data_IF_210239794621
#
_entry.id   IF_210239794621
#
_cell.length_a   1.000
_cell.length_b   1.000
_cell.length_c   1.000
_cell.angle_alpha   90.00
_cell.angle_beta   90.00
_cell.angle_gamma   90.00
#
_symmetry.space_group_name_H-M   'P 1'
#
loop_
_entity.id
_entity.type
_entity.pdbx_description
1 polymer ?
#
# COMPACT_ATOMS: atom_id res chain seq x y z
N UNK A 1 21.93 9.87 -4.52
CA UNK A 1 21.86 8.94 -4.66
C UNK A 1 19.87 8.63 -4.50
N UNK A 2 19.53 7.70 -4.50
CA UNK A 2 17.96 7.53 -4.27
C UNK A 2 17.62 7.10 -3.06
N UNK A 3 16.63 6.76 -2.02
CA UNK A 3 16.56 6.01 -1.17
C UNK A 3 16.95 4.97 -1.23
N UNK A 4 16.20 4.47 -2.66
CA UNK A 4 16.21 3.20 -2.99
C UNK A 4 17.63 2.32 -3.53
N UNK A 5 18.66 2.89 -3.44
CA UNK A 5 19.89 2.89 -3.53
C UNK A 5 20.61 2.35 -2.30
N UNK A 6 20.17 3.25 -1.18
CA UNK A 6 20.60 3.28 0.27
C UNK A 6 19.80 1.99 1.12
N UNK A 7 18.75 1.53 0.41
CA UNK A 7 18.17 0.65 0.93
C UNK A 7 18.51 -0.69 0.58
N UNK A 8 19.34 -1.02 -0.92
CA UNK A 8 19.99 -1.77 -1.02
C UNK A 8 21.68 -1.88 -0.52
N UNK A 9 22.18 -1.16 0.18
CA UNK A 9 23.28 -0.95 1.22
C UNK A 9 23.50 -1.56 2.66
N UNK A 10 22.18 -1.65 2.59
CA UNK A 10 22.08 -2.37 4.42
C UNK A 10 22.09 -3.98 4.43
N UNK A 11 23.03 -4.07 6.26
CA UNK A 11 24.22 -5.24 6.48
C UNK A 11 22.93 -5.58 7.30
N UNK A 12 23.07 -7.13 7.14
CA UNK A 12 22.38 -8.11 8.29
C UNK A 12 20.98 -7.46 8.09
N UNK A 13 20.20 -7.59 6.73
CA UNK A 13 19.08 -7.47 6.31
C UNK A 13 18.27 -9.07 7.09
N UNK A 14 17.34 -8.70 7.39
CA UNK A 14 16.43 -10.47 7.54
C UNK A 14 15.30 -10.48 7.55
N UNK A 15 15.09 -11.02 6.23
CA UNK A 15 13.34 -11.20 5.58
C UNK A 15 12.23 -11.53 6.46
N UNK A 16 12.94 -12.23 7.63
CA UNK A 16 11.89 -12.62 8.47
C UNK A 16 10.82 -11.39 9.68
N UNK A 17 12.06 -10.78 9.99
CA UNK A 17 12.32 -9.92 10.71
C UNK A 17 11.62 -8.47 9.87
N UNK A 18 11.74 -8.17 8.59
CA UNK A 18 11.26 -7.41 7.65
C UNK A 18 9.73 -8.00 7.33
N UNK A 19 9.93 -8.95 7.51
CA UNK A 19 7.80 -9.48 6.56
C UNK A 19 7.25 -9.46 8.02
N UNK A 20 7.66 -9.50 8.99
CA UNK A 20 6.82 -9.66 10.74
C UNK A 20 6.54 -7.81 10.87
N UNK A 21 7.13 -6.86 10.41
CA UNK A 21 7.18 -5.48 10.81
C UNK A 21 6.65 -4.70 9.33
N UNK A 22 6.79 -5.38 7.81
CA UNK A 22 6.56 -4.10 7.15
C UNK A 22 5.04 -3.52 7.07
N UNK A 23 4.31 -4.11 7.33
CA UNK A 23 3.00 -3.41 7.40
C UNK A 23 2.93 -2.68 8.40
N UNK A 24 3.11 -2.51 9.86
CA UNK A 24 3.31 -1.73 10.49
C UNK A 24 3.72 -0.39 9.95
N UNK A 25 5.20 -0.37 9.26
CA UNK A 25 6.00 0.48 9.27
C UNK A 25 5.41 1.22 8.62
N UNK A 26 4.72 0.51 6.79
CA UNK A 26 4.10 0.84 5.72
C UNK A 26 2.64 1.66 6.49
N UNK A 27 1.93 1.17 7.49
CA UNK A 27 0.66 1.53 7.89
C UNK A 27 1.02 3.16 8.73
N UNK A 28 1.65 3.25 8.98
CA UNK A 28 1.93 4.07 9.77
C UNK A 28 2.80 5.23 9.14
N UNK A 29 3.44 5.40 8.32
CA UNK A 29 4.05 6.33 6.90
C UNK A 29 2.43 6.27 6.66
N UNK A 30 2.21 5.92 5.86
CA UNK A 30 0.86 6.11 5.12
C UNK A 30 -0.33 6.93 5.89
N UNK A 31 -0.74 6.69 7.00
CA UNK A 31 -1.51 7.34 8.00
C UNK A 31 -0.39 8.78 8.48
N UNK A 32 0.38 9.10 8.46
CA UNK A 32 1.22 10.59 8.37
C UNK A 32 0.79 10.92 7.31
N UNK A 33 1.55 10.39 6.32
CA UNK A 33 1.46 10.99 4.73
C UNK A 33 -0.06 11.46 4.54
N UNK A 34 -1.36 10.51 4.29
CA UNK A 34 -2.73 11.20 4.16
C UNK A 34 -3.27 12.04 5.41
N UNK A 35 -2.65 12.13 6.68
CA UNK A 35 -3.02 12.72 7.57
C UNK A 35 -2.74 14.19 7.75
N UNK A 36 -1.53 14.27 7.68
CA UNK A 36 -0.75 15.39 7.20
C UNK A 36 -1.15 16.17 6.04
N UNK A 37 -1.39 15.85 5.38
CA UNK A 37 -1.97 16.64 3.60
C UNK A 37 -3.16 16.58 3.25
N UNK A 38 -4.31 17.37 3.88
CA UNK A 38 -5.63 17.54 3.33
C UNK A 38 -6.07 16.80 1.93
N UNK A 39 -5.62 17.65 0.92
CA UNK A 39 -5.54 16.84 -0.35
C UNK A 39 -5.17 15.68 -0.87
N UNK A 40 -4.66 15.31 -0.25
CA UNK A 40 -4.62 13.66 -0.22
C UNK A 40 -5.63 12.78 0.78
N UNK A 41 -5.76 13.38 1.74
CA UNK A 41 -6.65 13.47 2.50
C UNK A 41 -7.58 13.17 1.89
N UNK A 42 -8.38 14.10 1.62
CA UNK A 42 -9.82 14.51 0.66
C UNK A 42 -9.86 13.44 -0.77
N UNK A 43 -8.75 13.03 -0.88
CA UNK A 43 -8.83 12.42 -2.27
C UNK A 43 -8.44 10.93 -2.07
N UNK A 44 -8.00 10.08 -0.75
CA UNK A 44 -8.39 9.13 0.12
C UNK A 44 -9.64 8.78 0.25
N UNK A 45 -10.51 10.01 0.82
CA UNK A 45 -12.05 9.65 1.60
C UNK A 45 -12.74 9.64 0.34
N UNK A 46 -12.33 10.57 -0.84
CA UNK A 46 -13.31 10.59 -1.94
C UNK A 46 -13.05 9.16 -3.07
N UNK A 47 -12.83 8.06 -2.31
CA UNK A 47 -12.42 6.78 -2.97
C UNK A 47 -13.89 5.91 -2.35
N UNK A 48 -14.29 6.02 -1.54
CA UNK A 48 -15.77 5.54 -0.65
C UNK A 48 -15.07 4.27 -0.54
N UNK A 49 -16.33 3.53 -0.78
CA UNK A 49 -15.89 2.00 -0.35
C UNK A 49 -14.89 1.44 -1.40
N UNK A 50 -14.21 1.55 -2.49
CA UNK A 50 -13.65 1.06 -3.57
C UNK A 50 -12.36 0.48 -3.19
N UNK A 51 -12.07 -0.59 -4.00
CA UNK A 51 -10.97 -1.37 -3.49
C UNK A 51 -9.84 -0.87 -4.29
N UNK A 52 -8.38 -0.66 -3.60
CA UNK A 52 -7.66 -0.15 -4.18
C UNK A 52 -6.64 -1.08 -4.30
N UNK A 53 -6.09 -0.84 -5.65
CA UNK A 53 -5.24 -1.78 -5.94
C UNK A 53 -3.52 -1.49 -6.72
N UNK A 54 -2.77 -1.55 -6.32
CA UNK A 54 -1.41 -1.05 -7.47
C UNK A 54 -1.57 -2.10 -8.19
N UNK A 55 -1.38 -1.89 -9.58
CA UNK A 55 -1.23 -2.68 -10.66
C UNK A 55 0.13 -3.18 -11.53
N UNK A 56 0.86 -3.19 -10.12
CA UNK A 56 2.58 -3.48 -10.84
C UNK A 56 2.85 -5.26 -10.97
N UNK A 57 2.84 -5.13 -12.19
CA UNK A 57 3.26 -6.99 -12.79
C UNK A 57 4.21 -7.58 -11.91
N UNK A 58 5.30 -6.83 -11.65
CA UNK A 58 6.89 -7.54 -10.53
C UNK A 58 6.44 -7.82 -9.15
N UNK A 59 5.47 -6.66 -8.76
CA UNK A 59 5.37 -6.27 -7.49
C UNK A 59 4.34 -7.16 -6.87
N UNK A 60 4.67 -8.60 -5.99
CA UNK A 60 3.48 -8.99 -5.62
C UNK A 60 3.25 -9.21 -4.44
N UNK A 61 3.89 -8.64 -3.46
CA UNK A 61 4.15 -8.36 -2.06
C UNK A 61 3.22 -6.93 -2.00
N UNK A 62 3.36 -6.13 -2.40
CA UNK A 62 3.10 -4.38 -2.14
C UNK A 62 1.42 -4.47 -3.24
N UNK A 63 1.85 -4.88 -4.51
CA UNK A 63 1.08 -4.68 -5.96
C UNK A 63 0.20 -6.40 -5.56
N UNK A 64 -0.40 -6.03 -6.68
CA UNK A 64 -1.29 -7.51 -7.23
C UNK A 64 -0.92 -8.40 -8.16
N UNK A 65 0.26 -7.81 -8.90
CA UNK A 65 1.19 -8.87 -9.68
C UNK A 65 0.51 -8.95 -11.22
N UNK A 66 -0.19 -8.01 -11.66
CA UNK A 66 -0.95 -7.75 -12.82
C UNK A 66 -0.89 -6.11 -13.40
N UNK A 67 -0.56 -6.36 -14.71
CA UNK A 67 -0.65 -4.84 -15.04
C UNK A 67 -1.91 -4.21 -15.17
N UNK A 68 -1.79 -2.99 -15.49
CA UNK A 68 -2.79 -1.97 -15.89
C UNK A 68 -3.83 -2.02 -16.46
N UNK A 69 -3.28 -2.92 -17.66
CA UNK A 69 -4.05 -3.18 -18.76
C UNK A 69 -4.91 -5.04 -19.14
N UNK A 70 -4.35 -5.52 -17.78
CA UNK A 70 -4.77 -7.04 -17.67
C UNK A 70 -6.22 -6.51 -17.06
N UNK A 71 -7.18 -7.41 -18.00
CA UNK A 71 -8.79 -7.34 -17.52
C UNK A 71 -8.93 -7.69 -16.02
N UNK A 72 -8.00 -8.87 -15.61
CA UNK A 72 -7.88 -9.63 -14.65
C UNK A 72 -7.99 -8.79 -13.73
N UNK A 73 -7.44 -7.47 -13.75
CA UNK A 73 -7.26 -6.69 -12.42
C UNK A 73 -8.47 -6.13 -11.53
N UNK A 74 -9.73 -6.51 -12.56
CA UNK A 74 -11.09 -5.93 -11.80
C UNK A 74 -11.72 -7.36 -10.75
N UNK A 75 -10.58 -8.89 -10.75
CA UNK A 75 -11.32 -9.73 -10.66
C UNK A 75 -10.26 -10.22 -9.03
N UNK A 76 -10.51 -9.90 -8.11
CA UNK A 76 -9.46 -10.30 -7.03
C UNK A 76 -9.05 -11.80 -6.69
N UNK A 77 -9.96 -12.43 -6.84
CA UNK A 77 -9.53 -13.91 -6.85
C UNK A 77 -8.86 -14.44 -8.31
N UNK A 78 -8.29 -13.06 -8.92
CA UNK A 78 -7.35 -13.36 -10.12
C UNK A 78 -6.03 -12.89 -10.01
N UNK A 79 -5.99 -11.69 -8.62
CA UNK A 79 -4.77 -11.38 -8.55
C UNK A 79 -3.40 -12.47 -8.08
N UNK A 80 -2.63 -12.04 -8.22
CA UNK A 80 -1.08 -12.87 -8.23
C UNK A 80 -0.17 -12.41 -7.38
N UNK A 81 -0.71 -11.51 -6.01
CA UNK A 81 0.36 -10.39 -5.23
C UNK A 81 -0.87 -10.37 -4.21
N UNK A 82 -0.17 -9.80 -3.29
CA UNK A 82 -0.77 -9.68 -1.68
C UNK A 82 -1.30 -8.89 -1.71
N UNK A 83 -1.72 -7.30 -2.24
CA UNK A 83 -2.11 -6.54 -2.11
C UNK A 83 -2.14 -5.45 -1.17
N UNK A 84 -0.79 -5.69 0.21
CA UNK A 84 -0.23 -5.26 0.83
C UNK A 84 -1.03 -3.52 1.18
N UNK A 85 -0.58 -3.14 0.05
CA UNK A 85 -0.20 -1.61 -0.51
C UNK A 85 -1.93 -1.04 -0.10
N UNK A 86 -2.23 -1.48 -1.07
CA UNK A 86 -4.07 -1.46 -1.20
C UNK A 86 -4.37 -1.45 0.27
N UNK A 87 -4.49 -2.58 0.51
CA UNK A 87 -4.94 -3.02 1.63
C UNK A 87 -4.49 -1.95 3.55
N UNK A 88 -3.30 -2.12 3.19
CA UNK A 88 -3.33 -0.49 4.00
C UNK A 88 -3.90 0.86 4.00
N UNK A 89 -3.57 0.94 2.91
CA UNK A 89 -4.40 2.51 2.14
C UNK A 89 -5.62 2.14 2.54
N UNK A 90 -6.51 1.24 2.07
CA UNK A 90 -8.03 1.24 2.88
C UNK A 90 -8.17 1.30 4.57
N UNK A 91 -7.52 0.43 5.00
CA UNK A 91 -7.30 0.72 6.50
C UNK A 91 -7.15 2.21 7.20
N UNK A 92 -6.22 2.45 6.52
CA UNK A 92 -5.92 4.06 6.90
C UNK A 92 -6.84 5.27 6.50
N UNK A 93 -7.82 4.36 5.43
CA UNK A 93 -9.03 5.42 4.90
C UNK A 93 -10.18 5.26 5.79
N UNK A 94 -10.36 3.94 6.33
CA UNK A 94 -11.25 4.26 7.81
C UNK A 94 -10.99 4.49 8.89
N UNK A 95 -9.49 4.56 9.34
CA UNK A 95 -9.10 5.34 10.67
C UNK A 95 -9.28 6.76 10.32
N UNK A 96 -9.25 7.49 9.14
CA UNK A 96 -9.20 8.94 8.81
C UNK A 96 -10.72 9.50 8.84
N UNK A 97 -11.87 8.21 8.51
CA UNK A 97 -13.38 8.33 8.46
C UNK A 97 -13.55 8.25 9.76
N UNK A 98 -13.57 7.84 10.43
CA UNK A 98 -13.28 8.09 12.03
C UNK A 98 -13.33 9.06 12.75
N UNK A 99 -12.34 9.79 12.28
CA UNK A 99 -11.73 11.05 12.88
C UNK A 99 -12.28 11.89 12.54
N UNK A 100 -13.49 12.02 11.71
CA UNK A 100 -14.12 12.89 10.90
C UNK A 100 -15.11 12.74 11.88
N UNK A 101 -15.90 11.90 12.48
CA UNK A 101 -17.17 11.47 13.50
C UNK A 101 -16.96 12.10 14.65
#
# INVERSE_FOLDING_TARGET
>A
MSIKALGREVKGFEDEVWTANREQIVYEGLKAKFRDDEELKEKLLSTGDAILAECAVHDKVWGIGLSMKDPNRFNVDKWRGLSLLGNLIMQVREELRDERL
#
